data_IF_480755704794
#
_entry.id   IF_480755704794
#
_cell.length_a   1.000
_cell.length_b   1.000
_cell.length_c   1.000
_cell.angle_alpha   90.00
_cell.angle_beta   90.00
_cell.angle_gamma   90.00
#
_symmetry.space_group_name_H-M   'P 1'
#
loop_
_entity.id
_entity.type
_entity.pdbx_description
1 polymer ?
#
# COMPACT_ATOMS: atom_id res chain seq x y z
N UNK A 1 -1.06 -11.53 7.25
CA UNK A 1 -1.86 -12.95 6.77
C UNK A 1 -3.28 -11.48 7.51
N UNK A 2 -3.39 -11.55 9.28
CA UNK A 2 -4.50 -11.14 9.94
C UNK A 2 -5.05 -10.15 8.89
N UNK A 3 -4.43 -9.33 8.33
CA UNK A 3 -5.22 -7.65 8.23
C UNK A 3 -5.70 -8.21 6.60
N UNK A 4 -5.27 -8.91 5.97
CA UNK A 4 -6.21 -9.20 4.78
C UNK A 4 -7.58 -10.53 5.12
N UNK A 5 -7.34 -10.84 6.20
CA UNK A 5 -8.29 -12.18 6.61
C UNK A 5 -9.73 -11.00 7.60
N UNK A 6 -8.99 -10.24 7.70
CA UNK A 6 -9.90 -8.93 8.38
C UNK A 6 -11.05 -8.37 7.36
N UNK A 7 -9.79 -8.17 6.48
CA UNK A 7 -10.69 -7.13 5.26
C UNK A 7 -11.55 -8.16 4.43
N UNK A 8 -11.34 -9.26 4.16
CA UNK A 8 -12.51 -10.26 3.97
C UNK A 8 -13.81 -10.33 4.80
N UNK A 9 -13.33 -10.08 5.70
CA UNK A 9 -14.87 -10.24 6.73
C UNK A 9 -15.91 -9.15 6.60
N UNK A 10 -14.31 -7.98 7.12
CA UNK A 10 -15.08 -6.65 6.68
C UNK A 10 -16.02 -6.32 5.15
N UNK A 11 -15.67 -6.87 4.08
CA UNK A 11 -15.94 -6.88 2.92
C UNK A 11 -17.45 -7.75 2.81
N UNK A 12 -17.54 -8.86 3.26
CA UNK A 12 -18.82 -9.57 3.17
C UNK A 12 -19.56 -9.48 4.44
N UNK A 13 -19.15 -7.83 5.35
CA UNK A 13 -20.07 -7.54 6.15
C UNK A 13 -20.88 -6.24 5.35
N UNK A 14 -19.97 -5.82 4.41
CA UNK A 14 -20.57 -4.49 4.01
C UNK A 14 -20.89 -4.64 2.24
N UNK A 15 -20.96 -6.05 2.30
CA UNK A 15 -21.56 -6.57 1.09
C UNK A 15 -20.80 -5.92 -0.42
N UNK A 16 -20.03 -5.58 -0.31
CA UNK A 16 -18.63 -5.42 -1.52
C UNK A 16 -17.17 -5.56 -1.30
N UNK A 17 -16.54 -5.27 -1.92
CA UNK A 17 -15.14 -6.00 -1.88
C UNK A 17 -14.28 -4.39 -2.55
N UNK A 18 -13.10 -4.60 -1.71
CA UNK A 18 -12.58 -3.32 -2.40
C UNK A 18 -11.43 -3.78 -3.29
N UNK A 19 -11.23 -3.23 -4.52
CA UNK A 19 -10.69 -3.10 -5.81
C UNK A 19 -9.20 -2.92 -5.52
N UNK A 20 -8.76 -2.01 -4.41
CA UNK A 20 -7.34 -1.91 -4.08
C UNK A 20 -7.10 -1.66 -2.81
N UNK A 21 -5.69 -1.67 -2.46
CA UNK A 21 -5.51 -1.43 -0.83
C UNK A 21 -4.12 -0.16 -1.29
N UNK A 22 -4.33 0.96 -0.43
CA UNK A 22 -3.19 1.92 -0.75
C UNK A 22 -2.21 1.48 0.74
N UNK A 23 -0.77 1.17 0.63
CA UNK A 23 0.04 1.24 1.87
C UNK A 23 1.58 1.83 1.77
N UNK A 24 1.39 2.83 2.88
CA UNK A 24 2.92 2.81 2.81
C UNK A 24 3.81 2.07 3.35
N UNK A 25 4.87 2.08 2.26
CA UNK A 25 6.26 1.00 2.57
C UNK A 25 7.95 1.67 2.61
N UNK A 26 8.09 1.15 3.84
CA UNK A 26 9.43 1.02 3.81
C UNK A 26 10.74 0.01 4.40
N UNK A 27 9.95 -0.25 5.43
CA UNK A 27 10.76 -1.55 6.11
C UNK A 27 9.87 -3.19 5.75
N UNK A 28 9.22 -2.95 4.78
CA UNK A 28 8.30 -3.59 4.06
C UNK A 28 7.28 -4.93 4.28
N UNK A 29 7.67 -5.14 5.76
CA UNK A 29 6.70 -6.38 6.57
C UNK A 29 5.50 -6.12 6.28
N UNK A 30 4.61 -5.01 6.77
CA UNK A 30 3.22 -4.24 6.33
C UNK A 30 2.87 -4.74 5.02
N UNK A 31 3.47 -4.04 4.11
CA UNK A 31 3.28 -4.43 2.59
C UNK A 31 3.36 -6.20 2.07
N UNK A 32 4.15 -6.39 2.88
CA UNK A 32 4.74 -8.20 2.68
C UNK A 32 3.35 -9.48 3.21
N UNK A 33 3.15 -8.44 4.35
CA UNK A 33 2.52 -9.31 4.75
C UNK A 33 0.76 -8.98 4.24
N UNK A 34 0.61 -8.01 4.28
CA UNK A 34 -0.88 -7.61 3.01
C UNK A 34 -0.94 -8.64 1.64
N UNK A 35 0.40 -8.41 1.10
CA UNK A 35 0.41 -8.99 -0.66
C UNK A 35 0.17 -10.07 -0.08
N UNK A 36 0.65 -11.21 0.65
CA UNK A 36 0.72 -12.93 0.99
C UNK A 36 -1.03 -13.36 1.39
N UNK A 37 -1.38 -11.80 2.27
CA UNK A 37 -2.58 -12.14 2.87
C UNK A 37 -3.84 -12.30 1.59
N UNK A 38 -3.66 -10.97 0.50
CA UNK A 38 -4.43 -10.77 -0.74
C UNK A 38 -4.31 -11.93 -1.65
N UNK A 39 -3.05 -12.38 -2.18
CA UNK A 39 -2.38 -14.27 -2.84
C UNK A 39 -3.57 -15.28 -2.25
N UNK A 40 -4.29 -14.97 -1.45
CA UNK A 40 -5.05 -16.30 -1.35
C UNK A 40 -6.47 -15.93 -2.23
N UNK A 41 -6.59 -14.47 -2.48
CA UNK A 41 -8.21 -14.25 -3.74
C UNK A 41 -7.54 -13.92 -4.24
N UNK A 42 -6.04 -14.11 -5.08
CA UNK A 42 -5.69 -13.25 -6.28
C UNK A 42 -5.46 -11.69 -6.51
N UNK A 43 -5.68 -11.20 -5.11
CA UNK A 43 -5.60 -9.60 -5.58
C UNK A 43 -4.04 -9.01 -4.88
N UNK A 44 -2.94 -10.05 -4.54
CA UNK A 44 -1.97 -9.44 -4.27
C UNK A 44 -1.09 -8.27 -4.91
N UNK A 45 -1.88 -8.21 -6.15
CA UNK A 45 -1.27 -7.19 -7.15
C UNK A 45 -1.97 -5.65 -7.27
N UNK A 46 -3.06 -6.15 -6.38
CA UNK A 46 -4.18 -5.14 -6.06
C UNK A 46 -3.51 -4.39 -4.62
N UNK A 47 -3.03 -4.41 -4.15
CA UNK A 47 -1.85 -3.95 -2.64
C UNK A 47 -0.57 -3.12 -3.77
N UNK A 48 -1.72 -1.83 -3.40
CA UNK A 48 -0.51 -0.77 -4.32
C UNK A 48 0.12 -0.14 -3.01
N UNK A 49 1.69 -0.25 -2.87
CA UNK A 49 2.61 0.07 -2.17
C UNK A 49 3.13 1.35 -2.51
N UNK A 50 3.73 2.75 -1.48
CA UNK A 50 3.76 3.73 -1.70
C UNK A 50 5.20 3.82 -1.39
N UNK A 51 6.28 4.13 -1.94
CA UNK A 51 7.42 4.15 -1.19
C UNK A 51 7.59 5.41 -0.29
N UNK A 52 8.21 5.30 0.64
CA UNK A 52 8.09 6.62 1.41
C UNK A 52 9.96 6.61 1.96
N UNK A 53 10.64 5.42 1.82
CA UNK A 53 12.20 5.37 1.68
C UNK A 53 13.32 6.36 0.97
N UNK A 54 12.67 6.61 -0.12
CA UNK A 54 13.53 7.16 -0.64
C UNK A 54 14.56 5.88 -1.39
N UNK A 55 14.74 4.95 -1.21
CA UNK A 55 15.38 3.75 -1.45
C UNK A 55 14.87 2.50 -2.41
N UNK A 56 13.62 2.66 -3.58
CA UNK A 56 12.53 1.95 -3.81
C UNK A 56 13.15 0.65 -4.07
N UNK A 57 14.38 0.55 -4.86
CA UNK A 57 14.58 -1.06 -5.10
C UNK A 57 15.27 -1.38 -3.80
N UNK A 58 15.79 -1.01 -2.23
CA UNK A 58 16.11 -1.47 -1.37
C UNK A 58 15.08 -2.27 -0.83
N UNK A 59 13.94 -1.37 -0.96
CA UNK A 59 12.14 -1.77 0.44
C UNK A 59 11.79 -2.80 -0.96
N UNK A 60 11.58 -2.57 -2.10
CA UNK A 60 10.97 -3.56 -2.95
C UNK A 60 11.70 -5.16 -2.83
N UNK A 61 13.29 -4.99 -2.75
CA UNK A 61 13.78 -6.39 -2.54
C UNK A 61 13.33 -6.74 -1.39
N UNK A 62 13.60 -5.84 -0.44
CA UNK A 62 12.79 -6.04 1.05
C UNK A 62 11.53 -6.96 0.98
N UNK A 63 10.64 -6.36 0.56
CA UNK A 63 9.17 -6.68 0.43
C UNK A 63 9.09 -8.46 -0.10
N UNK A 64 9.85 -8.18 -0.89
CA UNK A 64 9.43 -9.25 -1.66
C UNK A 64 10.15 -10.68 -1.34
N UNK A 65 11.55 -10.37 -0.55
CA UNK A 65 11.99 -11.13 0.58
C UNK A 65 11.53 -11.94 2.03
N UNK A 66 10.22 -11.16 2.32
CA UNK A 66 9.67 -11.02 3.62
C UNK A 66 8.57 -11.70 3.09
N UNK A 67 7.88 -11.64 2.05
CA UNK A 67 6.89 -12.19 1.10
C UNK A 67 6.93 -13.35 1.21
N UNK A 68 8.03 -13.67 0.73
CA UNK A 68 8.35 -15.45 0.25
C UNK A 68 8.61 -16.06 1.74
N UNK A 69 9.59 -15.29 2.07
CA UNK A 69 9.26 -15.99 4.32
C UNK A 69 8.37 -16.39 4.76
N UNK A 70 7.72 -15.69 4.19
CA UNK A 70 6.00 -15.48 5.12
C UNK A 70 5.04 -16.07 4.27
N UNK A 71 5.61 -16.41 3.28
CA UNK A 71 4.50 -17.49 2.71
C UNK A 71 4.99 -19.02 2.92
N UNK A 72 6.18 -19.07 2.73
CA UNK A 72 7.21 -20.76 3.52
C UNK A 72 6.22 -20.56 4.60
N UNK A 73 6.68 -19.58 5.85
CA UNK A 73 6.00 -20.06 7.14
C UNK A 73 4.27 -20.23 7.18
N UNK A 74 3.80 -19.67 6.39
CA UNK A 74 2.39 -20.29 6.52
C UNK A 74 1.76 -21.16 5.84
N UNK A 75 2.70 -21.50 5.06
CA UNK A 75 2.48 -22.74 4.06
C UNK A 75 2.05 -22.43 2.76
N UNK A 76 1.78 -21.05 2.11
CA UNK A 76 0.70 -20.68 1.60
C UNK A 76 0.84 -21.26 -0.01
N UNK A 77 1.65 -22.41 0.06
CA UNK A 77 1.65 -23.17 -1.68
C UNK A 77 1.56 -22.45 -2.51
N UNK A 78 1.49 -21.37 -2.75
CA UNK A 78 1.79 -20.12 -4.21
C UNK A 78 3.12 -19.34 -3.70
N UNK A 79 3.73 -19.77 -5.06
CA UNK A 79 5.28 -18.83 -5.45
C UNK A 79 4.93 -17.54 -5.39
N UNK A 80 5.34 -16.31 -4.40
CA UNK A 80 5.58 -14.82 -4.83
C UNK A 80 6.41 -15.37 -5.70
N UNK A 81 6.31 -13.87 -7.01
CA UNK A 81 7.23 -13.40 -7.89
C UNK A 81 7.29 -12.37 -7.55
N UNK A 82 8.61 -11.37 -8.36
CA UNK A 82 8.54 -9.94 -8.20
C UNK A 82 7.54 -9.42 -8.53
N UNK A 83 6.82 -9.86 -9.66
CA UNK A 83 5.85 -9.11 -10.32
C UNK A 83 4.72 -8.93 -9.38
N UNK A 84 4.37 -9.91 -7.70
CA UNK A 84 3.50 -9.62 -7.18
C UNK A 84 3.87 -7.96 -6.21
N UNK A 85 4.67 -7.67 -6.28
CA UNK A 85 5.07 -6.27 -5.50
C UNK A 85 5.13 -5.08 -6.39
N UNK A 86 4.24 -4.62 -6.25
CA UNK A 86 3.56 -3.38 -6.69
C UNK A 86 3.70 -2.37 -5.65
N UNK A 87 5.31 -1.71 -6.20
CA UNK A 87 5.97 -0.25 -5.30
C UNK A 87 6.06 0.73 -6.44
N UNK A 88 5.21 1.62 -5.93
CA UNK A 88 5.18 2.67 -6.73
C UNK A 88 6.21 3.92 -6.28
N UNK A 89 6.97 4.84 -6.87
CA UNK A 89 7.94 5.45 -6.36
C UNK A 89 7.82 6.89 -6.92
N UNK A 90 8.65 7.97 -6.34
CA UNK A 90 8.81 9.13 -6.85
C UNK A 90 8.02 9.95 -5.57
N UNK A 91 7.03 9.46 -4.76
CA UNK A 91 6.58 10.17 -3.52
C UNK A 91 7.35 9.84 -2.13
N UNK A 92 9.12 9.46 -2.12
CA UNK A 92 9.75 9.80 -1.17
C UNK A 92 10.46 11.31 -1.01
N UNK A 93 10.51 11.43 -1.98
CA UNK A 93 10.82 13.04 -2.27
C UNK A 93 10.55 14.15 -1.06
N UNK A 94 11.89 14.82 -0.16
CA UNK A 94 13.19 15.07 -0.92
C UNK A 94 14.00 13.68 -0.40
N UNK A 95 13.49 12.94 0.51
CA UNK A 95 14.33 11.98 1.01
C UNK A 95 13.51 11.53 2.45
N UNK A 96 14.02 10.03 2.84
CA UNK A 96 13.35 9.46 4.48
C UNK A 96 12.97 10.44 5.33
N UNK A 97 12.02 10.93 6.12
CA UNK A 97 11.85 11.58 6.98
C UNK A 97 11.39 13.07 6.66
N UNK A 98 11.73 13.61 5.71
CA UNK A 98 11.47 15.19 4.74
C UNK A 98 10.03 14.95 4.04
N UNK A 99 8.78 15.62 4.38
CA UNK A 99 8.01 16.06 3.00
C UNK A 99 8.20 17.47 2.35
N UNK A 100 7.59 16.70 1.44
CA UNK A 100 7.60 17.57 0.37
C UNK A 100 6.34 18.93 0.81
N UNK A 101 6.57 19.61 -0.36
CA UNK A 101 5.02 20.41 -0.34
C UNK A 101 4.13 19.97 -0.74
N UNK A 102 4.04 19.03 -1.75
CA UNK A 102 2.71 18.20 -2.21
C UNK A 102 2.69 17.43 -0.54
N UNK A 103 3.15 16.92 -0.12
CA UNK A 103 3.18 15.53 0.97
C UNK A 103 2.31 16.54 2.17
N UNK A 104 2.62 17.68 2.26
CA UNK A 104 2.04 18.73 3.59
C UNK A 104 0.55 19.43 2.97
N UNK A 105 0.60 19.33 1.27
CA UNK A 105 -1.17 19.47 0.52
C UNK A 105 -1.68 18.26 1.13
N UNK A 106 -1.47 17.44 0.82
CA UNK A 106 -2.04 16.07 1.06
C UNK A 106 -2.71 16.34 2.26
N UNK A 107 -2.20 15.89 3.47
CA UNK A 107 -2.36 16.16 4.92
C UNK A 107 -3.62 16.90 4.88
N UNK A 108 -3.11 18.86 5.04
CA UNK A 108 -3.95 19.79 4.70
C UNK A 108 -5.34 18.94 4.09
N UNK A 109 -5.23 18.71 3.08
CA UNK A 109 -6.35 18.05 2.46
C UNK A 109 -7.40 17.37 3.02
N UNK A 110 -6.40 16.29 3.44
CA UNK A 110 -7.43 15.22 4.08
C UNK A 110 -7.77 15.44 5.93
N UNK A 111 -6.79 16.20 6.28
CA UNK A 111 -7.46 16.68 7.80
C UNK A 111 -8.23 17.39 7.34
N UNK A 112 -8.48 18.44 6.45
CA UNK A 112 -9.53 19.37 6.22
C UNK A 112 -11.23 18.76 5.83
N UNK A 113 -10.75 17.70 4.83
CA UNK A 113 -12.04 17.33 4.42
C UNK A 113 -12.43 16.12 5.98
N UNK A 114 -11.95 15.53 6.15
CA UNK A 114 -12.20 13.74 6.43
C UNK A 114 -11.83 14.04 8.17
N UNK A 115 -11.54 15.01 9.03
CA UNK A 115 -10.55 15.59 9.91
C UNK A 115 -9.42 14.20 10.16
N UNK A 116 -9.16 13.44 9.49
CA UNK A 116 -8.28 12.57 9.34
C UNK A 116 -6.76 13.45 9.27
N UNK A 117 -5.91 13.41 10.61
CA UNK A 117 -4.53 13.66 10.30
C UNK A 117 -3.44 12.59 10.02
N UNK A 118 -2.57 12.93 9.07
CA UNK A 118 -1.43 11.96 8.50
C UNK A 118 -0.45 12.49 8.61
N UNK A 119 0.70 11.73 9.26
CA UNK A 119 2.34 12.38 9.83
C UNK A 119 3.19 12.89 8.42
N UNK A 120 3.98 13.68 8.15
CA UNK A 120 5.07 14.03 7.33
C UNK A 120 5.92 13.32 6.59
N UNK A 121 6.25 12.07 7.48
CA UNK A 121 6.92 11.10 7.02
C UNK A 121 6.60 9.57 6.02
N UNK A 122 5.31 9.29 6.63
CA UNK A 122 4.44 7.95 6.31
C UNK A 122 3.25 8.42 5.36
N UNK A 123 2.46 8.54 6.36
CA UNK A 123 1.29 8.36 5.60
C UNK A 123 -0.09 9.46 4.86
N UNK A 124 1.32 10.46 5.30
CA UNK A 124 1.47 12.20 3.97
C UNK A 124 2.06 11.36 2.90
N UNK A 125 2.54 11.11 3.08
CA UNK A 125 3.08 10.23 1.90
C UNK A 125 2.43 9.28 0.58
N UNK A 126 1.60 8.58 1.52
CA UNK A 126 0.64 7.45 0.91
C UNK A 126 -0.37 8.07 0.90
N UNK A 127 -0.90 8.77 1.22
CA UNK A 127 -2.16 9.97 0.93
C UNK A 127 -1.74 11.01 -0.18
N UNK A 128 -0.88 11.65 -0.30
CA UNK A 128 -0.36 11.98 -1.56
C UNK A 128 -0.44 11.37 -2.66
N UNK A 129 -0.19 10.31 -2.62
CA UNK A 129 0.14 8.93 -3.72
C UNK A 129 -1.57 8.71 -3.91
N UNK A 130 -2.07 8.50 -3.09
CA UNK A 130 -3.52 8.45 -3.27
C UNK A 130 -4.31 9.12 -4.56
N UNK A 131 -4.44 10.72 -3.78
CA UNK A 131 -4.93 11.50 -4.55
C UNK A 131 -4.56 11.81 -5.61
N UNK A 132 -3.08 11.63 -5.69
CA UNK A 132 -2.34 11.68 -7.52
C UNK A 132 -3.05 10.67 -8.24
N UNK A 133 -2.92 9.29 -7.41
CA UNK A 133 -3.32 8.63 -8.56
C UNK A 133 -4.99 8.11 -8.96
N UNK A 134 -5.78 8.97 -8.20
CA UNK A 134 -6.59 8.99 -8.67
C UNK A 134 -7.12 10.07 -9.84
N UNK A 135 -6.53 11.23 -9.52
CA UNK A 135 -6.19 12.36 -10.60
C UNK A 135 -5.56 12.17 -11.90
N UNK A 136 -4.59 11.40 -11.97
CA UNK A 136 -4.67 10.40 -13.16
C UNK A 136 -5.17 9.14 -13.53
N UNK A 137 -6.62 8.94 -13.12
CA UNK A 137 -6.90 7.44 -13.51
C UNK A 137 -6.41 6.64 -13.10
N UNK A 138 -5.46 6.44 -12.32
CA UNK A 138 -4.72 4.92 -12.36
C UNK A 138 -5.99 4.30 -11.87
N UNK A 139 -6.89 4.32 -11.27
CA UNK A 139 -7.79 3.15 -10.21
C UNK A 139 -8.93 3.93 -11.76
N UNK A 140 -9.59 2.10 -12.28
CA UNK A 140 -11.01 2.22 -13.15
C UNK A 140 -11.98 3.54 -12.60
N UNK A 141 -12.39 3.96 -13.45
CA UNK A 141 -13.75 4.68 -12.75
C UNK A 141 -14.70 3.34 -11.92
N UNK A 142 -15.46 3.90 -10.28
CA UNK A 142 -16.27 3.17 -9.91
C UNK A 142 -15.32 1.99 -9.21
N UNK A 143 -13.95 2.30 -8.95
CA UNK A 143 -13.07 1.10 -8.14
C UNK A 143 -13.29 1.87 -6.77
N UNK A 144 -13.13 0.70 -5.97
CA UNK A 144 -13.39 1.15 -4.56
C UNK A 144 -12.05 1.36 -3.84
N UNK A 145 -11.24 1.96 -3.39
CA UNK A 145 -9.71 1.65 -2.83
C UNK A 145 -10.10 1.91 -1.29
N UNK A 146 -9.10 0.72 -0.74
CA UNK A 146 -8.61 1.22 1.06
C UNK A 146 -7.87 1.47 1.61
#
# INVERSE_FOLDING_TARGET
MGFAEEVRAQEKQLGFAFDYIVVCTVTGSTHAGMLVGFAKDRRQRNVVGIDASATPAQTKGQVLSIARDTAKLVKFGMEIVEDDVVLLEGYASPGYGLPSEATKQAIRLCARLEGIIADPVYEGKSMQAMIGLVQKSFFPEGSKVL
#
